data_IF_809957510409
#
_entry.id   IF_809957510409
#
_cell.length_a   1.000
_cell.length_b   1.000
_cell.length_c   1.000
_cell.angle_alpha   90.00
_cell.angle_beta   90.00
_cell.angle_gamma   90.00
#
_symmetry.space_group_name_H-M   'P 1'
#
loop_
_entity.id
_entity.type
_entity.pdbx_description
1 polymer ?
#
# COMPACT_ATOMS: atom_id res chain seq x y z
N UNK A 1 -6.98 -12.95 22.33
CA UNK A 1 -6.79 -11.98 22.54
C UNK A 1 -8.87 -11.08 23.40
N UNK A 2 -9.16 -11.99 24.38
CA UNK A 2 -10.25 -11.28 24.57
C UNK A 2 -11.06 -10.13 24.67
N UNK A 3 -12.34 -9.48 23.67
CA UNK A 3 -13.08 -8.44 24.04
C UNK A 3 -13.36 -8.14 25.67
N UNK A 4 -12.82 -7.03 25.84
CA UNK A 4 -13.03 -6.31 27.27
C UNK A 4 -12.15 -6.18 27.80
N UNK A 5 -10.72 -6.36 27.80
CA UNK A 5 -10.07 -5.20 28.77
C UNK A 5 -10.16 -3.99 27.89
N UNK A 6 -9.76 -3.17 28.94
CA UNK A 6 -10.29 -1.56 28.79
C UNK A 6 -8.54 -1.26 28.71
N UNK A 7 -7.59 -1.50 27.91
CA UNK A 7 -6.63 -0.71 27.69
C UNK A 7 -5.80 0.79 28.39
N UNK A 8 -5.50 0.92 29.12
CA UNK A 8 -5.03 2.12 29.82
C UNK A 8 -3.78 2.46 29.91
N UNK A 9 -2.94 3.42 30.09
CA UNK A 9 -1.92 3.72 30.38
C UNK A 9 -1.26 3.31 31.42
N UNK A 10 -1.65 2.54 32.89
CA UNK A 10 -1.03 1.54 33.53
C UNK A 10 -0.76 -0.02 33.06
N UNK A 11 -1.09 -0.15 31.68
CA UNK A 11 -0.84 -1.12 31.21
C UNK A 11 0.13 -1.61 30.91
N UNK A 12 0.88 -2.93 30.91
CA UNK A 12 2.44 -2.93 30.45
C UNK A 12 2.72 -2.40 29.04
N UNK A 13 3.64 -2.11 29.26
CA UNK A 13 4.24 -1.62 27.84
C UNK A 13 4.15 -2.12 26.32
N UNK A 14 4.51 -3.51 26.83
CA UNK A 14 4.15 -4.70 25.43
C UNK A 14 2.58 -4.62 25.13
N UNK A 15 1.32 -4.60 26.30
CA UNK A 15 0.48 -4.90 25.72
C UNK A 15 -0.46 -3.75 25.27
N UNK A 16 0.47 -2.64 25.52
CA UNK A 16 0.19 -0.98 24.99
C UNK A 16 0.53 -1.21 23.82
N UNK A 17 1.62 -1.42 23.49
CA UNK A 17 2.35 -1.80 22.01
C UNK A 17 1.32 -2.07 20.95
N UNK A 18 1.42 -3.56 21.10
CA UNK A 18 0.19 -4.72 20.50
C UNK A 18 -1.09 -4.33 20.58
N UNK A 19 -1.58 -3.62 21.51
CA UNK A 19 -2.57 -2.82 21.21
C UNK A 19 -3.01 -1.93 19.85
N UNK A 20 -1.56 -1.15 19.84
CA UNK A 20 -1.54 0.07 18.85
C UNK A 20 -1.15 -0.67 17.41
N UNK A 21 -0.01 -1.57 17.56
CA UNK A 21 -0.27 -2.43 16.38
C UNK A 21 -1.58 -2.91 15.91
N UNK A 22 -2.56 -3.54 16.50
CA UNK A 22 -3.89 -3.84 16.04
C UNK A 22 -4.28 -2.78 15.88
N UNK A 23 -4.88 -1.78 16.56
CA UNK A 23 -5.22 -0.75 16.01
C UNK A 23 -4.80 0.09 14.61
N UNK A 24 -3.73 0.12 14.46
CA UNK A 24 -2.96 0.99 13.34
C UNK A 24 -2.20 0.46 12.30
N UNK A 25 -1.89 -0.36 12.92
CA UNK A 25 -0.79 -1.58 11.85
C UNK A 25 -1.26 -2.89 12.37
N UNK A 26 -2.33 -3.38 12.12
CA UNK A 26 -2.25 -5.05 11.78
C UNK A 26 -1.31 -5.85 11.61
N UNK A 27 -0.60 -6.29 12.28
CA UNK A 27 0.94 -7.07 11.71
C UNK A 27 0.15 -8.24 11.16
N UNK A 28 -0.63 -8.94 11.26
CA UNK A 28 -1.22 -10.07 10.17
C UNK A 28 -1.40 -9.39 8.87
N UNK A 29 -2.13 -8.44 9.14
CA UNK A 29 -2.64 -7.91 7.38
C UNK A 29 -1.57 -7.51 6.68
N UNK A 30 -0.59 -6.51 7.19
CA UNK A 30 0.23 -5.82 6.74
C UNK A 30 1.31 -6.74 5.94
N UNK A 31 1.43 -7.99 7.27
CA UNK A 31 2.32 -9.65 6.80
C UNK A 31 2.08 -10.24 5.59
N UNK A 32 0.60 -10.41 5.14
CA UNK A 32 -0.07 -10.88 4.28
C UNK A 32 0.36 -9.94 2.71
N UNK A 33 -0.19 -8.37 3.24
CA UNK A 33 0.52 -7.17 2.13
C UNK A 33 1.35 -7.21 1.73
N UNK A 34 2.74 -7.15 2.40
CA UNK A 34 4.21 -7.11 2.44
C UNK A 34 4.64 -8.54 1.52
N UNK A 35 4.09 -9.77 2.25
CA UNK A 35 4.49 -11.19 1.56
C UNK A 35 3.82 -10.74 -0.02
N UNK A 36 2.48 -10.59 -0.39
CA UNK A 36 1.74 -10.51 -1.71
C UNK A 36 2.61 -9.26 -2.69
N UNK A 37 2.78 -8.48 -1.84
CA UNK A 37 3.46 -7.21 -3.16
C UNK A 37 4.80 -7.44 -3.30
N UNK A 38 5.36 -8.10 -2.02
CA UNK A 38 6.95 -8.36 -2.25
C UNK A 38 7.76 -9.25 -3.40
N UNK A 39 6.67 -10.33 -3.23
CA UNK A 39 6.83 -11.27 -3.42
C UNK A 39 6.56 -11.09 -5.58
N UNK A 40 5.28 -10.78 -5.88
CA UNK A 40 4.98 -9.93 -7.19
C UNK A 40 6.38 -9.22 -8.01
N UNK A 41 6.44 -8.23 -6.90
CA UNK A 41 7.22 -6.88 -7.43
C UNK A 41 8.76 -8.06 -7.76
N UNK A 42 9.50 -8.68 -6.87
CA UNK A 42 10.26 -9.57 -6.50
C UNK A 42 10.55 -10.55 -8.17
N UNK A 43 10.00 -10.99 -8.42
CA UNK A 43 9.27 -12.26 -9.20
C UNK A 43 9.31 -11.58 -10.49
N UNK A 44 8.77 -10.47 -10.93
CA UNK A 44 8.86 -9.62 -12.01
C UNK A 44 9.96 -9.50 -12.19
N UNK A 45 10.84 -8.21 -11.04
CA UNK A 45 12.42 -8.11 -11.48
C UNK A 45 12.89 -8.90 -11.88
N UNK A 46 13.19 -10.42 -11.10
CA UNK A 46 13.61 -11.19 -12.10
C UNK A 46 13.19 -11.38 -13.03
N UNK A 47 11.69 -12.19 -13.37
CA UNK A 47 12.03 -11.94 -14.82
C UNK A 47 11.89 -11.48 -15.92
N UNK A 48 12.27 -10.18 -15.87
CA UNK A 48 12.22 -9.04 -16.58
C UNK A 48 13.71 -8.62 -16.95
N UNK A 49 14.69 -9.00 -15.53
CA UNK A 49 16.45 -8.63 -15.24
C UNK A 49 17.19 -10.20 -16.20
N UNK A 50 16.33 -11.03 -16.12
CA UNK A 50 17.34 -12.52 -16.24
C UNK A 50 16.45 -13.32 -17.17
N UNK A 51 15.47 -13.16 -18.36
CA UNK A 51 14.73 -14.00 -18.92
C UNK A 51 15.05 -15.40 -19.05
N UNK A 52 14.43 -16.01 -18.33
CA UNK A 52 15.10 -17.96 -18.73
C UNK A 52 15.51 -18.49 -17.29
N UNK A 53 16.08 -17.75 -16.49
CA UNK A 53 16.65 -18.54 -15.06
C UNK A 53 15.23 -18.43 -14.33
N UNK A 54 14.95 -19.45 -13.73
CA UNK A 54 14.05 -20.18 -12.83
C UNK A 54 13.77 -18.66 -11.63
N UNK A 55 12.66 -18.31 -11.31
CA UNK A 55 12.76 -17.12 -9.95
C UNK A 55 13.32 -17.98 -8.80
N UNK A 56 13.39 -17.21 -7.82
CA UNK A 56 13.98 -18.13 -6.72
C UNK A 56 13.60 -16.45 -5.37
N UNK A 57 13.70 -17.66 -4.02
CA UNK A 57 13.80 -16.94 -2.78
C UNK A 57 15.03 -16.74 -2.74
N UNK A 58 15.55 -15.78 -1.82
CA UNK A 58 16.99 -16.11 -1.22
C UNK A 58 17.47 -14.54 -0.25
N UNK A 59 18.46 -14.68 0.50
CA UNK A 59 18.58 -14.43 1.67
C UNK A 59 18.39 -12.56 1.39
N UNK A 60 18.47 -12.23 0.29
CA UNK A 60 18.30 -10.58 -0.06
C UNK A 60 16.62 -10.62 -0.43
N UNK A 61 16.00 -11.64 -0.38
CA UNK A 61 14.47 -11.60 -0.75
C UNK A 61 13.87 -11.50 0.44
N UNK A 62 14.44 -11.70 2.01
CA UNK A 62 14.08 -11.85 2.66
C UNK A 62 14.82 -10.37 3.97
N UNK A 63 15.95 -10.06 2.87
CA UNK A 63 16.10 -8.73 3.21
C UNK A 63 15.08 -7.58 2.88
N UNK A 64 14.51 -7.34 1.47
CA UNK A 64 14.29 -6.57 0.86
C UNK A 64 12.77 -6.84 1.73
N UNK A 65 12.32 -7.80 1.70
CA UNK A 65 10.87 -7.94 2.65
C UNK A 65 10.72 -6.91 3.70
N UNK A 66 11.40 -7.89 4.68
CA UNK A 66 11.73 -7.06 5.98
C UNK A 66 11.81 -5.26 5.81
N UNK A 67 12.69 -4.65 4.82
CA UNK A 67 12.76 -3.19 4.63
C UNK A 67 11.53 -2.71 4.13
N UNK A 68 10.96 -3.33 3.22
CA UNK A 68 9.71 -2.80 2.60
C UNK A 68 8.22 -2.80 4.33
N UNK A 69 8.48 -4.12 5.24
CA UNK A 69 7.89 -3.88 6.17
C UNK A 69 8.20 -2.85 7.19
N UNK A 70 9.52 -2.01 7.24
CA UNK A 70 10.01 -1.09 7.74
C UNK A 70 9.23 0.26 7.19
N UNK A 71 9.72 0.15 6.09
CA UNK A 71 9.28 1.14 5.51
C UNK A 71 7.61 1.49 5.56
N UNK A 72 6.66 0.66 5.03
CA UNK A 72 5.16 0.78 5.43
C UNK A 72 5.10 1.39 7.22
N UNK A 73 5.88 0.52 8.20
CA UNK A 73 6.47 0.76 9.23
C UNK A 73 6.39 2.59 9.89
N UNK A 74 7.44 3.27 9.26
CA UNK A 74 7.83 4.06 9.46
C UNK A 74 7.23 5.13 8.66
N UNK A 75 5.85 4.83 7.52
CA UNK A 75 5.19 5.66 6.61
C UNK A 75 3.96 6.13 7.96
N UNK A 76 3.73 4.69 8.52
CA UNK A 76 2.47 4.88 9.64
C UNK A 76 3.08 6.04 10.83
N UNK A 77 4.22 5.70 11.11
CA UNK A 77 4.45 6.31 12.13
C UNK A 77 4.51 8.28 11.46
N UNK A 78 5.40 8.62 10.66
CA UNK A 78 4.86 9.83 10.17
C UNK A 78 3.86 9.83 9.98
N UNK A 79 2.60 9.40 9.47
CA UNK A 79 1.45 10.31 9.44
C UNK A 79 0.46 10.15 11.24
N UNK A 80 1.06 9.33 11.87
CA UNK A 80 0.92 9.83 13.52
C UNK A 80 1.39 10.47 14.07
N UNK A 81 2.26 11.31 13.56
CA UNK A 81 3.17 12.69 14.01
C UNK A 81 2.67 13.65 13.15
N UNK A 82 2.27 13.74 11.79
CA UNK A 82 1.37 15.02 11.39
C UNK A 82 0.49 15.04 11.17
N UNK A 83 -0.65 13.65 11.50
CA UNK A 83 -2.21 14.08 11.72
C UNK A 83 -2.51 14.06 13.24
N UNK A 84 -1.52 14.15 14.28
CA UNK A 84 -2.26 14.36 15.63
C UNK A 84 -3.10 15.01 15.95
N UNK A 85 -2.82 16.48 16.11
CA UNK A 85 -3.57 17.30 16.28
C UNK A 85 -4.93 17.20 15.60
N UNK A 86 -5.57 17.26 14.45
CA UNK A 86 -6.57 16.92 13.48
C UNK A 86 -6.74 15.43 14.25
N UNK A 87 -6.43 14.21 14.26
CA UNK A 87 -6.55 13.17 14.76
C UNK A 87 -7.39 13.32 16.82
N UNK A 88 -6.85 14.13 17.19
CA UNK A 88 -7.18 14.50 18.65
C UNK A 88 -8.59 14.82 17.97
N UNK A 89 -8.92 15.84 17.21
CA UNK A 89 -10.07 16.75 17.40
C UNK A 89 -11.20 15.82 16.87
N UNK A 90 -10.98 14.60 15.84
CA UNK A 90 -11.99 14.08 15.26
C UNK A 90 -11.69 12.89 15.34
N UNK A 91 -11.01 12.09 15.72
CA UNK A 91 -10.82 10.62 16.90
C UNK A 91 -10.31 10.44 18.07
N UNK A 92 -10.44 11.43 18.87
CA UNK A 92 -10.28 11.12 20.57
C UNK A 92 -10.16 9.66 21.01
N UNK A 93 -11.30 8.55 20.46
CA UNK A 93 -11.34 7.26 21.29
C UNK A 93 -9.99 7.01 20.91
N UNK A 94 -9.22 7.42 19.77
CA UNK A 94 -8.05 6.04 19.44
C UNK A 94 -6.71 6.06 20.30
N UNK A 95 -6.21 4.85 20.80
CA UNK A 95 -5.27 4.80 21.66
C UNK A 95 -4.15 5.87 21.82
N UNK A 96 -3.55 6.53 20.89
CA UNK A 96 -2.54 7.63 20.77
C UNK A 96 -3.19 9.15 21.42
N UNK A 97 -4.33 8.96 20.99
CA UNK A 97 -5.05 10.31 21.64
C UNK A 97 -5.36 10.20 22.78
N UNK A 98 -5.94 9.41 23.27
CA UNK A 98 -5.86 9.16 25.39
C UNK A 98 -4.84 8.64 25.66
N UNK A 99 -3.62 8.86 25.42
CA UNK A 99 -2.39 8.90 26.20
C UNK A 99 -1.84 7.56 26.09
N UNK A 100 -2.78 6.31 25.68
CA UNK A 100 -2.22 4.98 26.04
C UNK A 100 -0.65 4.42 25.11
N UNK A 101 -0.72 5.19 23.89
CA UNK A 101 0.84 5.29 24.03
C UNK A 101 1.19 6.83 23.09
N UNK A 102 2.64 6.53 23.57
CA UNK A 102 3.17 8.16 23.30
C UNK A 102 3.92 8.36 22.12
N UNK A 103 3.55 9.80 21.46
CA UNK A 103 4.23 10.06 19.99
C UNK A 103 5.55 9.83 20.13
N UNK A 104 6.65 9.93 21.44
CA UNK A 104 7.77 9.94 21.94
C UNK A 104 8.23 8.44 21.69
N UNK A 105 7.11 7.00 22.02
CA UNK A 105 7.44 5.67 21.79
C UNK A 105 7.57 5.79 20.28
N UNK A 106 6.25 6.16 19.22
CA UNK A 106 6.05 6.13 18.31
C UNK A 106 7.13 6.73 17.38
N UNK A 107 8.10 7.82 17.84
CA UNK A 107 9.39 8.49 16.87
C UNK A 107 10.24 7.40 17.52
N UNK A 108 10.51 6.78 18.50
CA UNK A 108 11.55 5.45 18.94
C UNK A 108 11.58 4.21 17.94
N UNK A 109 10.67 3.80 17.77
CA UNK A 109 10.02 2.83 16.36
C UNK A 109 10.38 3.29 15.32
N UNK A 110 9.79 4.39 14.74
CA UNK A 110 10.39 5.09 13.16
C UNK A 110 11.71 5.12 13.50
N UNK A 111 12.28 5.79 13.93
CA UNK A 111 13.65 5.67 14.19
C UNK A 111 15.01 4.64 13.53
N UNK A 112 14.08 3.60 14.50
CA UNK A 112 14.48 1.86 14.35
C UNK A 112 13.79 1.65 13.05
N UNK A 113 12.76 1.46 12.37
CA UNK A 113 12.57 1.21 11.65
C UNK A 113 13.63 2.00 10.67
N UNK A 114 13.61 2.90 10.41
CA UNK A 114 14.70 3.90 9.39
C UNK A 114 16.34 3.83 9.43
N UNK A 115 16.48 3.23 10.60
CA UNK A 115 17.55 2.52 10.87
C UNK A 115 17.74 0.94 10.30
N UNK A 116 16.85 0.01 10.20
CA UNK A 116 16.49 -1.23 9.47
C UNK A 116 16.85 -0.87 8.46
N UNK A 117 16.21 -0.06 7.59
CA UNK A 117 15.97 0.00 6.55
C UNK A 117 17.62 0.73 5.89
N UNK A 118 18.19 1.44 6.55
CA UNK A 118 19.52 1.77 5.85
C UNK A 118 20.49 0.86 6.10
N UNK A 119 20.08 0.40 7.30
CA UNK A 119 21.31 -0.68 7.11
C UNK A 119 21.28 -2.29 6.48
N UNK A 120 19.89 -2.86 6.52
CA UNK A 120 19.51 -3.98 5.27
C UNK A 120 20.18 -3.22 3.69
N UNK A 121 19.41 -2.11 3.51
CA UNK A 121 20.26 -1.94 2.19
C UNK A 121 21.45 -1.88 1.94
N UNK A 122 21.82 -0.79 2.82
CA UNK A 122 23.75 -0.80 2.95
C UNK A 122 24.26 -2.18 2.66
N UNK A 123 23.72 -3.61 3.62
CA UNK A 123 24.19 -4.81 3.62
C UNK A 123 24.01 -5.60 2.18
N UNK A 124 22.82 -4.98 1.28
CA UNK A 124 22.53 -5.11 0.42
C UNK A 124 23.78 -4.86 -0.84
N UNK A 125 24.26 -3.13 -0.92
CA UNK A 125 24.84 -2.63 -1.96
C UNK A 125 24.60 -1.21 -2.06
N UNK A 126 25.33 -0.63 -2.71
CA UNK A 126 25.13 0.75 -2.89
C UNK A 126 23.85 1.12 -3.48
N UNK A 127 23.40 -0.01 -4.52
CA UNK A 127 22.60 0.41 -5.34
C UNK A 127 21.63 0.25 -4.72
N UNK A 128 21.14 -0.18 -4.23
CA UNK A 128 19.89 -0.57 -3.12
C UNK A 128 19.61 0.69 -1.68
N UNK A 129 21.01 0.65 -1.10
CA UNK A 129 21.24 1.87 -0.23
C UNK A 129 21.03 3.40 -1.16
N UNK A 130 20.95 3.18 -2.44
CA UNK A 130 20.31 4.36 -2.71
C UNK A 130 18.82 5.00 -3.18
N UNK A 131 18.41 3.56 -3.96
CA UNK A 131 17.23 3.04 -3.56
C UNK A 131 15.95 3.68 -2.58
N UNK A 132 16.41 3.20 -1.74
CA UNK A 132 15.77 3.46 -0.17
C UNK A 132 16.07 5.05 0.20
N UNK A 133 17.53 5.41 0.04
CA UNK A 133 17.71 7.42 0.34
C UNK A 133 16.67 7.78 -0.73
N UNK A 134 16.64 7.20 -2.18
CA UNK A 134 15.67 8.05 -2.63
C UNK A 134 13.75 8.13 -1.94
N UNK A 135 13.49 6.45 -1.35
CA UNK A 135 12.09 6.89 -1.24
C UNK A 135 11.91 7.45 0.25
N UNK A 136 12.98 7.26 1.29
CA UNK A 136 12.99 7.85 2.61
C UNK A 136 13.30 9.53 2.35
N UNK A 137 13.82 9.74 1.78
CA UNK A 137 14.13 11.42 0.88
C UNK A 137 12.46 11.69 0.38
N UNK A 138 11.78 10.81 -0.43
CA UNK A 138 10.49 11.36 -0.45
C UNK A 138 9.48 11.06 0.85
N UNK A 139 9.50 9.98 1.36
CA UNK A 139 9.15 10.03 3.01
C UNK A 139 8.56 11.28 3.52
N UNK A 140 10.29 11.74 3.85
CA UNK A 140 10.31 13.38 4.03
C UNK A 140 9.90 14.13 3.47
N UNK A 141 9.41 14.36 2.58
CA UNK A 141 8.92 15.44 1.65
C UNK A 141 7.41 14.95 2.04
N UNK A 142 6.85 14.48 1.76
CA UNK A 142 5.72 13.85 2.34
C UNK A 142 5.30 14.06 3.98
N UNK A 143 6.35 14.09 4.55
CA UNK A 143 6.18 14.53 5.85
C UNK A 143 5.93 15.77 6.64
N UNK A 144 6.44 16.72 5.44
CA UNK A 144 6.64 18.32 5.58
C UNK A 144 5.56 18.75 4.30
N UNK A 145 4.41 17.96 3.70
CA UNK A 145 3.27 17.83 2.77
C UNK A 145 4.28 18.86 1.81
N UNK A 146 4.82 18.25 1.58
CA UNK A 146 5.93 18.86 0.25
C UNK A 146 6.33 20.80 0.35
N UNK A 147 6.44 21.10 2.12
CA UNK A 147 6.27 22.51 1.80
C UNK A 147 5.20 23.63 1.63
N UNK A 148 4.24 22.83 1.17
CA UNK A 148 2.86 23.48 0.01
C UNK A 148 2.06 22.63 1.05
N UNK A 149 2.00 23.16 2.45
CA UNK A 149 0.80 22.14 3.50
C UNK A 149 -0.69 23.31 3.10
N UNK A 150 -1.27 24.11 3.12
CA UNK A 150 -2.04 25.48 2.79
C UNK A 150 -2.87 24.65 1.67
N UNK A 151 -1.71 24.89 0.15
CA UNK A 151 -2.40 24.32 -0.95
C UNK A 151 -2.51 23.26 -1.14
N UNK A 152 -1.96 22.11 -0.42
CA UNK A 152 -2.54 20.52 -1.10
C UNK A 152 -3.71 19.68 0.25
N UNK A 153 -3.84 20.98 1.31
CA UNK A 153 -5.18 20.55 2.14
C UNK A 153 -6.43 21.47 1.27
N UNK A 154 -6.00 22.22 0.69
CA UNK A 154 -7.34 22.87 -0.58
C UNK A 154 -7.36 21.85 -1.61
N UNK A 155 -6.55 21.01 -1.86
CA UNK A 155 -6.71 20.48 -3.28
C UNK A 155 -6.52 18.79 -2.64
N UNK A 156 -7.53 18.40 -2.28
CA UNK A 156 -7.64 17.14 -1.62
C UNK A 156 -7.37 15.98 -2.37
N UNK A 157 -7.50 16.13 -3.99
CA UNK A 157 -7.03 14.82 -4.91
C UNK A 157 -5.35 15.06 -5.37
N UNK A 158 -5.16 15.86 -5.75
CA UNK A 158 -3.33 16.16 -5.06
C UNK A 158 -2.84 15.57 -4.27
N UNK A 159 -3.47 16.54 -3.15
CA UNK A 159 -3.29 15.77 -1.90
C UNK A 159 -3.10 13.87 -1.70
N UNK A 160 -3.75 13.67 -2.38
CA UNK A 160 -4.27 11.79 -2.06
C UNK A 160 -2.92 11.60 -3.01
N UNK A 161 -3.08 11.81 -4.64
CA UNK A 161 -2.09 11.09 -5.36
C UNK A 161 -0.63 11.40 -5.47
N UNK A 162 -0.03 12.83 -4.80
CA UNK A 162 1.49 12.98 -4.40
C UNK A 162 1.26 12.28 -3.18
N UNK A 163 1.15 11.98 -2.31
CA UNK A 163 1.74 11.00 -1.47
C UNK A 163 1.59 9.35 -2.07
N UNK A 164 0.62 9.19 -2.84
CA UNK A 164 0.85 7.95 -3.59
C UNK A 164 1.63 7.26 -4.06
N UNK A 165 2.50 8.44 -4.73
CA UNK A 165 3.33 8.27 -5.68
C UNK A 165 5.04 7.62 -4.75
N UNK A 166 4.66 7.36 -3.47
CA UNK A 166 5.44 6.53 -2.90
C UNK A 166 5.60 4.96 -3.46
N UNK A 167 4.23 4.91 -3.52
CA UNK A 167 4.28 3.10 -4.22
C UNK A 167 5.48 2.52 -5.54
N UNK A 168 5.45 3.29 -6.36
CA UNK A 168 6.16 3.16 -6.95
C UNK A 168 7.77 2.81 -6.99
N UNK A 169 7.74 4.22 -6.08
CA UNK A 169 8.98 3.86 -4.89
C UNK A 169 9.40 2.83 -4.52
N UNK A 170 8.45 2.05 -3.06
CA UNK A 170 8.63 1.38 -3.30
C UNK A 170 8.89 0.19 -3.78
N UNK A 171 8.14 -0.12 -4.77
CA UNK A 171 8.71 -1.06 -6.15
C UNK A 171 10.19 -1.06 -6.38
N UNK A 172 10.75 -0.24 -6.88
CA UNK A 172 11.80 0.50 -7.34
C UNK A 172 12.96 -0.30 -6.40
N UNK A 173 12.72 -0.02 -5.06
CA UNK A 173 13.32 -0.76 -3.63
C UNK A 173 13.73 -2.02 -3.62
N UNK A 174 12.55 -2.84 -4.12
CA UNK A 174 12.68 -4.59 -4.12
C UNK A 174 13.12 -4.63 -5.67
N UNK A 175 12.80 -3.74 -6.54
CA UNK A 175 13.78 -4.10 -7.93
C UNK A 175 15.28 -4.04 -7.79
N UNK A 176 15.29 -3.18 -6.52
CA UNK A 176 17.19 -2.94 -6.19
C UNK A 176 17.68 -4.13 -5.42
N UNK A 177 16.54 -4.81 -4.13
CA UNK A 177 17.10 -5.75 -3.57
C UNK A 177 17.52 -6.90 -3.77
N UNK A 178 16.14 -7.09 -5.46
CA UNK A 178 16.43 -8.56 -6.03
C UNK A 178 17.29 -8.42 -7.20
N UNK A 179 17.72 -7.43 -7.79
CA UNK A 179 18.78 -7.37 -9.04
C UNK A 179 20.02 -6.92 -8.47
N UNK A 180 20.01 -6.01 -7.74
CA UNK A 180 21.29 -5.44 -7.37
C UNK A 180 21.86 -3.60 -8.06
N UNK A 181 20.96 -4.04 -9.14
CA UNK A 181 20.98 -2.30 -9.73
C UNK A 181 20.25 -1.69 -9.62
N UNK A 182 20.36 -0.13 -10.02
CA UNK A 182 20.10 1.13 -9.55
C UNK A 182 18.08 1.08 -10.06
N UNK A 183 17.70 1.97 -9.03
CA UNK A 183 16.19 1.90 -9.53
C UNK A 183 15.90 2.42 -10.73
N UNK A 184 17.19 3.44 -11.74
CA UNK A 184 16.83 4.00 -12.70
C UNK A 184 17.63 3.26 -13.90
N UNK A 185 17.61 1.72 -13.71
CA UNK A 185 17.75 0.70 -14.59
C UNK A 185 17.12 -0.17 -14.31
N UNK A 186 15.66 0.58 -14.13
CA UNK A 186 14.97 -0.72 -14.22
C UNK A 186 14.17 -0.61 -15.30
N UNK A 187 13.74 -1.62 -16.01
CA UNK A 187 13.15 -1.78 -17.19
C UNK A 187 12.00 -1.39 -17.66
N UNK A 188 11.60 -0.56 -18.33
CA UNK A 188 10.88 0.06 -18.71
C UNK A 188 8.73 -0.82 -18.18
N UNK A 189 9.18 -1.90 -18.96
CA UNK A 189 8.01 -2.96 -18.20
C UNK A 189 7.52 -3.09 -16.39
N UNK A 190 9.29 -3.29 -15.69
CA UNK A 190 9.02 -2.69 -14.49
C UNK A 190 8.52 -1.75 -14.19
N UNK A 191 9.18 -0.60 -14.45
CA UNK A 191 8.34 0.80 -14.45
C UNK A 191 7.02 1.04 -14.63
N UNK A 192 6.43 0.58 -15.37
CA UNK A 192 5.03 0.67 -15.69
C UNK A 192 4.02 -0.07 -14.46
N UNK A 193 4.79 -1.06 -14.66
CA UNK A 193 3.90 -2.29 -13.07
C UNK A 193 4.44 -1.82 -11.84
N UNK A 194 5.33 -0.82 -11.58
CA UNK A 194 5.46 0.06 -10.45
C UNK A 194 4.84 0.73 -10.08
N UNK A 195 4.05 1.69 -11.38
CA UNK A 195 2.57 2.12 -11.28
C UNK A 195 1.74 1.42 -10.85
N UNK A 196 1.44 0.82 -11.25
CA UNK A 196 0.23 -0.17 -10.55
C UNK A 196 -0.21 -0.31 -9.25
N UNK A 197 1.20 -0.04 -8.64
CA UNK A 197 0.74 -0.20 -7.45
C UNK A 197 0.15 1.20 -6.43
N UNK A 198 0.52 2.23 -7.36
CA UNK A 198 -0.09 4.16 -7.40
C UNK A 198 -1.38 3.80 -7.66
N UNK A 199 -1.86 2.80 -8.23
CA UNK A 199 -3.29 2.89 -8.92
C UNK A 199 -4.27 2.37 -8.06
N UNK A 200 -3.75 1.00 -8.01
CA UNK A 200 -4.22 -0.18 -7.14
C UNK A 200 -4.73 0.82 -5.60
N UNK A 201 -3.30 1.22 -5.01
CA UNK A 201 -3.46 2.11 -3.71
C UNK A 201 -4.64 2.98 -3.78
N UNK A 202 -4.54 3.91 -5.02
CA UNK A 202 -5.61 4.93 -5.27
C UNK A 202 -6.65 4.54 -5.41
N UNK A 203 -7.24 3.17 -5.93
CA UNK A 203 -8.65 2.81 -6.02
C UNK A 203 -9.32 2.26 -4.59
N UNK A 204 -8.02 1.67 -3.54
CA UNK A 204 -8.70 1.03 -2.49
C UNK A 204 -8.84 2.47 -1.87
N UNK A 205 -8.01 3.63 -1.66
CA UNK A 205 -8.32 4.61 -1.01
C UNK A 205 -9.30 5.64 -1.14
N UNK A 206 -9.69 5.75 -2.74
CA UNK A 206 -11.20 6.25 -2.88
C UNK A 206 -12.23 5.40 -2.43
N UNK A 207 -11.98 3.95 -2.56
CA UNK A 207 -13.62 3.42 -1.89
C UNK A 207 -13.14 3.34 -0.97
N UNK A 208 -12.26 3.73 -0.08
CA UNK A 208 -12.93 3.27 2.17
C UNK A 208 -13.07 4.72 1.84
N UNK A 209 -13.67 5.63 1.04
CA UNK A 209 -13.63 6.86 1.28
C UNK A 209 -14.92 7.32 0.89
N UNK A 210 -15.62 6.46 -0.01
CA UNK A 210 -16.94 6.43 -0.63
C UNK A 210 -17.61 6.09 0.57
N UNK A 211 -19.22 7.21 0.79
CA UNK A 211 -20.31 6.88 1.71
C UNK A 211 -21.67 7.26 1.26
N UNK A 212 -22.44 6.56 1.67
CA UNK A 212 -23.60 7.23 1.15
C UNK A 212 -24.33 8.04 2.01
N UNK A 213 -25.25 9.02 1.03
CA UNK A 213 -25.15 10.53 1.71
C UNK A 213 -25.69 10.18 2.96
N UNK A 214 -26.53 9.81 3.47
CA UNK A 214 -26.87 10.03 5.13
C UNK A 214 -25.70 9.62 6.38
N UNK A 215 -24.04 8.98 5.63
CA UNK A 215 -22.72 8.57 6.50
C UNK A 215 -22.55 9.95 6.18
N UNK A 216 -22.47 11.29 5.63
CA UNK A 216 -21.62 12.35 5.12
C UNK A 216 -21.38 12.85 6.62
N UNK A 217 -20.25 13.15 6.81
CA UNK A 217 -19.78 14.13 7.79
C UNK A 217 -19.42 15.61 7.01
N UNK A 218 -19.93 16.37 7.56
CA UNK A 218 -19.88 17.49 7.73
C UNK A 218 -18.51 18.20 8.17
N UNK A 219 -17.89 19.19 7.19
CA UNK A 219 -16.61 19.19 7.47
C UNK A 219 -15.71 18.79 6.93
N UNK A 220 -15.71 17.15 6.29
CA UNK A 220 -14.69 16.18 5.79
C UNK A 220 -14.60 16.39 4.30
N UNK A 221 -13.63 16.27 4.05
CA UNK A 221 -13.29 16.00 2.32
C UNK A 221 -13.48 14.74 2.52
N UNK A 222 -14.77 14.09 1.01
CA UNK A 222 -14.82 12.74 0.93
C UNK A 222 -15.17 12.23 -0.37
N UNK A 223 -14.39 11.60 -1.21
CA UNK A 223 -14.74 11.29 -2.79
C UNK A 223 -15.79 11.29 -3.49
N UNK A 224 -17.04 11.22 -2.46
CA UNK A 224 -18.56 10.99 -2.77
C UNK A 224 -19.19 12.07 -2.94
N UNK A 225 -18.25 13.47 -1.64
CA UNK A 225 -18.71 15.13 -1.45
C UNK A 225 -17.86 15.73 -3.13
N UNK A 226 -16.66 15.20 -3.04
CA UNK A 226 -16.14 15.97 -4.18
C UNK A 226 -16.93 15.64 -5.95
N UNK A 227 -16.98 14.63 -6.09
CA UNK A 227 -17.68 13.99 -7.36
C UNK A 227 -19.14 13.42 -7.42
N UNK A 228 -19.55 13.81 -6.15
CA UNK A 228 -20.93 13.22 -5.87
C UNK A 228 -21.02 11.46 -5.73
N UNK A 229 -22.20 11.51 -4.98
CA UNK A 229 -22.45 9.63 -4.94
C UNK A 229 -21.60 8.67 -5.32
N UNK A 230 -22.46 8.83 -7.06
CA UNK A 230 -21.82 7.56 -7.57
C UNK A 230 -20.69 7.94 -8.05
N UNK A 231 -20.10 9.85 -8.84
CA UNK A 231 -18.79 9.59 -9.69
C UNK A 231 -17.98 9.30 -8.83
N UNK A 232 -17.52 9.29 -7.89
CA UNK A 232 -16.57 8.74 -6.48
C UNK A 232 -16.73 6.94 -7.29
N UNK A 233 -17.59 6.63 -7.48
CA UNK A 233 -17.62 5.08 -7.64
C UNK A 233 -17.50 4.55 -9.47
N UNK A 234 -17.47 5.78 -10.24
CA UNK A 234 -17.43 5.80 -11.16
C UNK A 234 -15.97 6.00 -11.71
N UNK A 235 -14.99 6.68 -11.14
CA UNK A 235 -13.71 6.71 -10.57
C UNK A 235 -13.04 5.81 -10.03
N UNK A 236 -13.44 4.62 -9.34
CA UNK A 236 -12.81 3.54 -8.97
C UNK A 236 -13.07 2.69 -9.83
N UNK A 237 -14.16 2.70 -11.06
CA UNK A 237 -13.96 1.87 -12.30
C UNK A 237 -13.23 2.37 -13.21
N UNK A 238 -13.08 3.67 -13.25
CA UNK A 238 -12.22 3.85 -14.04
C UNK A 238 -10.32 3.47 -13.94
N UNK A 239 -10.08 3.79 -12.72
CA UNK A 239 -8.56 3.53 -12.06
C UNK A 239 -8.31 1.84 -12.27
N UNK A 240 -9.75 1.50 -12.23
CA UNK A 240 -9.51 -0.36 -12.53
C UNK A 240 -9.20 -0.72 -13.33
N UNK A 241 -9.69 0.32 -14.27
CA UNK A 241 -9.46 -0.23 -15.64
C UNK A 241 -8.34 0.35 -16.45
N UNK A 242 -7.48 1.51 -15.65
CA UNK A 242 -6.50 1.43 -16.12
C UNK A 242 -5.13 0.60 -15.53
N UNK A 243 -5.39 0.27 -14.07
CA UNK A 243 -4.58 -0.33 -13.36
C UNK A 243 -4.30 -2.28 -14.36
N UNK A 244 -5.53 -2.55 -14.66
CA UNK A 244 -5.88 -4.18 -15.30
C UNK A 244 -5.92 -4.18 -16.55
N UNK A 245 -5.71 -2.68 -17.52
CA UNK A 245 -4.84 -2.85 -18.70
C UNK A 245 -3.03 -2.80 -18.72
N UNK A 246 -2.70 -2.04 -17.11
CA UNK A 246 -1.57 -1.88 -17.07
C UNK A 246 -0.93 -3.34 -17.03
N UNK A 247 -1.56 -4.44 -16.11
CA UNK A 247 -1.20 -5.76 -15.50
C UNK A 247 -1.19 -6.30 -16.74
N UNK A 248 -1.87 -6.25 -17.70
CA UNK A 248 -3.00 -6.87 -18.65
C UNK A 248 -1.39 -6.82 -20.30
N UNK A 249 -0.76 -5.77 -20.21
CA UNK A 249 0.46 -5.29 -21.02
C UNK A 249 1.44 -6.13 -20.50
N UNK A 250 1.54 -6.31 -19.16
CA UNK A 250 3.00 -6.64 -18.51
C UNK A 250 3.16 -8.36 -18.76
N UNK A 251 2.05 -9.25 -18.32
CA UNK A 251 1.41 -10.34 -18.97
C UNK A 251 1.25 -10.76 -20.13
N UNK A 252 1.00 -9.69 -20.82
CA UNK A 252 0.93 -10.14 -22.61
C UNK A 252 2.74 -10.48 -22.78
N UNK A 253 3.57 -9.29 -22.36
CA UNK A 253 5.13 -9.05 -22.06
C UNK A 253 5.93 -10.35 -21.76
N UNK A 254 5.13 -10.82 -20.98
CA UNK A 254 5.97 -11.66 -20.25
C UNK A 254 5.49 -13.24 -20.64
N UNK A 255 4.71 -13.38 -21.69
CA UNK A 255 3.91 -14.37 -22.48
C UNK A 255 3.05 -15.34 -20.99
N UNK A 256 2.51 -14.72 -20.13
CA UNK A 256 1.76 -15.48 -19.16
C UNK A 256 0.51 -16.61 -19.89
N UNK A 257 -0.01 -17.41 -18.92
CA UNK A 257 -0.68 -18.13 -19.35
C UNK A 257 -2.67 -17.29 -19.72
N UNK A 258 -3.56 -17.84 -20.12
CA UNK A 258 -4.93 -17.86 -20.52
C UNK A 258 -5.13 -18.02 -19.20
N UNK A 259 -5.22 -18.53 -17.84
CA UNK A 259 -5.45 -18.59 -16.09
C UNK A 259 -5.24 -17.21 -15.51
N UNK A 260 -4.27 -16.49 -15.76
CA UNK A 260 -3.79 -15.36 -15.54
C UNK A 260 -4.66 -14.30 -15.89
N UNK A 261 -4.93 -13.98 -17.15
CA UNK A 261 -6.32 -12.98 -17.54
C UNK A 261 -7.76 -13.41 -17.08
N UNK A 262 -7.68 -14.78 -16.88
CA UNK A 262 -9.20 -14.98 -16.77
C UNK A 262 -9.45 -14.56 -15.50
N UNK A 263 -8.35 -14.57 -14.62
CA UNK A 263 -8.45 -14.48 -12.95
C UNK A 263 -8.23 -12.70 -13.14
N UNK A 264 -7.57 -11.88 -13.97
CA UNK A 264 -7.71 -10.52 -13.82
C UNK A 264 -9.31 -9.91 -14.47
N UNK A 265 -9.97 -10.67 -15.17
CA UNK A 265 -11.36 -10.28 -15.80
C UNK A 265 -11.77 -10.82 -14.51
N UNK A 266 -12.37 -11.79 -13.72
CA UNK A 266 -12.58 -12.03 -12.47
C UNK A 266 -12.84 -11.14 -11.47
N UNK A 267 -11.82 -10.60 -11.42
CA UNK A 267 -11.37 -9.24 -10.17
C UNK A 267 -12.08 -8.32 -10.93
N UNK A 268 -11.89 -8.14 -11.88
CA UNK A 268 -12.49 -6.65 -12.73
C UNK A 268 -14.20 -6.89 -12.51
N UNK A 269 -14.72 -8.28 -12.69
CA UNK A 269 -15.86 -7.74 -12.46
C UNK A 269 -16.61 -8.22 -11.09
N UNK A 270 -15.75 -8.60 -9.79
CA UNK A 270 -16.01 -8.27 -8.82
C UNK A 270 -15.97 -6.72 -8.27
N UNK A 271 -15.13 -6.38 -9.12
CA UNK A 271 -15.38 -4.64 -8.67
C UNK A 271 -16.30 -4.08 -9.21
N UNK A 272 -17.09 -4.48 -10.57
CA UNK A 272 -18.31 -3.80 -10.77
C UNK A 272 -19.61 -4.49 -10.16
N UNK A 273 -18.98 -5.72 -9.72
CA UNK A 273 -20.57 -6.45 -8.83
C UNK A 273 -20.76 -5.25 -7.84
N UNK A 274 -19.43 -4.74 -7.29
CA UNK A 274 -19.44 -3.67 -6.44
C UNK A 274 -20.00 -2.45 -6.44
N UNK A 275 -19.80 -1.52 -7.65
CA UNK A 275 -20.50 -0.58 -8.22
C UNK A 275 -22.04 -1.05 -8.62
N UNK A 276 -22.37 -2.28 -8.82
CA UNK A 276 -23.60 -2.33 -9.37
C UNK A 276 -24.18 -2.65 -7.95
N UNK A 277 -24.14 -3.20 -7.01
CA UNK A 277 -24.84 -3.41 -5.72
C UNK A 277 -25.04 -1.89 -5.41
N UNK A 278 -23.24 -0.90 -4.85
CA UNK A 278 -24.13 0.61 -4.61
C UNK A 278 -24.87 1.40 -5.46
N UNK A 279 -24.63 1.14 -6.63
CA UNK A 279 -25.67 1.95 -7.66
C UNK A 279 -27.34 1.93 -7.57
N UNK A 280 -27.75 0.60 -7.17
CA UNK A 280 -29.04 0.01 -7.00
C UNK A 280 -29.63 -0.18 -5.50
N UNK A 281 -28.78 -0.05 -4.93
CA UNK A 281 -29.11 -0.31 -3.13
C UNK A 281 -27.85 0.70 -2.73
N UNK A 282 -28.16 2.17 -2.58
CA UNK A 282 -27.22 3.02 -2.27
C UNK A 282 -27.34 2.93 -0.22
N UNK A 283 -26.22 2.36 0.60
CA UNK A 283 -26.24 1.92 1.87
C UNK A 283 -24.88 2.28 2.72
N UNK A 284 -24.64 2.41 3.51
CA UNK A 284 -23.47 1.74 4.18
C UNK A 284 -22.47 1.05 3.77
N UNK A 285 -23.54 -0.65 4.07
CA UNK A 285 -22.97 -1.84 3.79
C UNK A 285 -22.39 -2.27 2.45
N UNK A 286 -23.02 -0.96 1.02
CA UNK A 286 -22.91 -1.15 0.24
C UNK A 286 -21.70 -0.49 -0.35
N UNK A 287 -21.41 0.46 0.09
CA UNK A 287 -20.54 1.31 0.02
C UNK A 287 -18.62 0.74 0.73
N UNK A 288 -19.18 -0.18 1.85
CA UNK A 288 -18.52 -0.56 2.68
C UNK A 288 -17.69 -2.01 1.78
N UNK A 289 -18.59 -2.66 0.76
CA UNK A 289 -18.21 -3.61 -0.14
C UNK A 289 -17.07 -3.16 -0.96
N UNK A 290 -17.89 -2.13 -1.28
CA UNK A 290 -16.58 -1.55 -2.38
C UNK A 290 -15.05 -1.64 -1.91
N UNK A 291 -15.41 -0.79 -0.54
CA UNK A 291 -13.50 -1.18 -0.45
C UNK A 291 -13.43 -2.19 0.31
N UNK A 292 -14.80 -3.51 0.62
CA UNK A 292 -13.56 -4.75 0.94
C UNK A 292 -12.85 -5.64 -0.23
N UNK A 293 -13.93 -5.53 -1.56
CA UNK A 293 -13.39 -5.85 -3.23
C UNK A 293 -12.21 -5.11 -3.45
N UNK A 294 -11.88 -3.72 -3.12
CA UNK A 294 -10.76 -2.91 -3.75
C UNK A 294 -9.75 -3.72 -2.57
N UNK A 295 -9.86 -3.87 -1.12
CA UNK A 295 -8.97 -4.37 -0.59
C UNK A 295 -8.65 -5.64 -1.01
N UNK A 296 -9.26 -7.22 -1.55
CA UNK A 296 -9.40 -7.90 -1.77
C UNK A 296 -8.47 -8.18 -3.01
N UNK A 297 -8.70 -7.18 -3.92
CA UNK A 297 -7.66 -6.75 -5.29
C UNK A 297 -6.75 -7.09 -4.84
N UNK A 298 -6.03 -6.28 -4.12
CA UNK A 298 -4.48 -5.82 -3.68
C UNK A 298 -3.82 -7.34 -3.36
N UNK A 299 -4.23 -7.70 -2.67
CA UNK A 299 -3.76 -9.51 -2.45
C UNK A 299 -4.09 -10.31 -3.36
N UNK A 300 -5.07 -10.18 -4.05
CA UNK A 300 -5.29 -11.37 -5.14
C UNK A 300 -4.55 -11.17 -6.48
N UNK A 301 -4.47 -9.95 -7.09
CA UNK A 301 -3.58 -10.02 -8.00
C UNK A 301 -2.38 -10.03 -7.93
N UNK A 302 -1.56 -9.36 -7.07
CA UNK A 302 0.11 -9.72 -6.59
C UNK A 302 0.22 -10.95 -6.50
N UNK A 303 -0.93 -12.00 -5.93
CA UNK A 303 -0.59 -13.61 -5.53
C UNK A 303 -0.82 -14.01 -6.85
N UNK A 304 -1.88 -13.98 -7.24
CA UNK A 304 -1.90 -14.53 -9.00
C UNK A 304 -0.83 -13.78 -9.81
N UNK A 305 -0.39 -12.46 -9.75
CA UNK A 305 0.94 -12.44 -10.70
C UNK A 305 2.14 -13.51 -10.19
N UNK A 306 2.62 -13.25 -9.27
CA UNK A 306 3.26 -14.01 -8.20
C UNK A 306 3.63 -15.77 -9.00
N UNK A 307 2.30 -16.09 -8.68
CA UNK A 307 2.35 -17.68 -9.05
C UNK A 307 1.88 -17.51 -10.41
N UNK A 308 1.59 -17.20 -11.31
CA UNK A 308 1.91 -17.23 -13.05
C UNK A 308 3.19 -16.84 -13.09
N UNK A 309 3.86 -16.38 -13.04
CA UNK A 309 5.08 -15.87 -13.27
C UNK A 309 5.92 -17.42 -12.21
N UNK A 310 5.53 -17.83 -11.18
CA UNK A 310 6.31 -19.60 -10.98
C UNK A 310 6.15 -20.20 -11.83
N UNK A 311 4.80 -20.11 -12.55
CA UNK A 311 4.18 -21.09 -13.61
C UNK A 311 5.27 -21.08 -14.61
N UNK A 312 5.29 -20.24 -15.00
CA UNK A 312 5.69 -19.56 -16.80
C UNK A 312 7.53 -19.64 -16.31
N UNK A 313 8.54 -19.74 -15.02
CA UNK A 313 9.30 -19.62 -14.92
C UNK A 313 10.11 -20.61 -14.25
N UNK A 314 9.36 -21.17 -13.48
CA UNK A 314 9.77 -22.10 -12.58
C UNK A 314 10.30 -21.97 -11.46
N UNK A 315 10.11 -22.10 -9.90
CA UNK A 315 10.39 -21.46 -8.72
C UNK A 315 11.84 -22.84 -8.71
N UNK A 316 13.35 -21.79 -8.17
CA UNK A 316 14.36 -22.66 -7.53
C UNK A 316 14.21 -22.29 -5.81
N UNK A 317 14.93 -22.92 -5.13
CA UNK A 317 14.58 -23.17 -3.58
C UNK A 317 15.81 -22.79 -3.20
#
# INVERSE_FOLDING_TARGET
MTKNQVITPQSSFTTRLFAYFAERFPLFNHGILIVSYYSSNQFLAQALDNPGDPVKYSANSLLGAITIFCMFLHLRVFDEHKDYEDDCRYYPERLLQRGVISLKTLKVIGFIAISAELSLSFIRGIETFCAVLIAIGFSLLMLKEFFVRDWLKRHFLVYAFSHMLIMPLFALVAFSFTTGRFPWQAPPWFILYAFVGFFVTSNWEISRKIRAPDDEIEGVDTYSRVFGTYGAAYLVVLIRVIDTAMVWFVGMHLGLSPLFYTVLVLLFLVCLAGLFQFRFNTNSKTAKRMETYAGLYIIAFDLTLAVEIIHAFSIDF
#
